data_IF_024669733643
#
_entry.id   IF_024669733643
#
_cell.length_a   1.000
_cell.length_b   1.000
_cell.length_c   1.000
_cell.angle_alpha   90.00
_cell.angle_beta   90.00
_cell.angle_gamma   90.00
#
_symmetry.space_group_name_H-M   'P 1'
#
loop_
_entity.id
_entity.type
_entity.pdbx_description
1 polymer ?
#
# COMPACT_ATOMS: atom_id res chain seq x y z
N UNK A 1 -24.44 -14.48 13.10
CA UNK A 1 -23.30 -15.47 14.07
C UNK A 1 -23.11 -16.62 14.12
N UNK A 2 -24.20 -17.51 15.36
CA UNK A 2 -24.40 -18.85 15.17
C UNK A 2 -24.55 -20.12 14.26
N UNK A 3 -25.78 -19.34 12.96
CA UNK A 3 -25.61 -20.15 11.99
C UNK A 3 -24.06 -20.45 11.28
N UNK A 4 -23.55 -19.84 11.04
CA UNK A 4 -22.11 -19.69 10.46
C UNK A 4 -21.32 -20.31 11.03
N UNK A 5 -21.53 -20.20 12.97
CA UNK A 5 -20.52 -21.24 13.62
C UNK A 5 -20.61 -22.91 13.60
N UNK A 6 -22.25 -22.71 13.72
CA UNK A 6 -22.74 -24.73 13.31
C UNK A 6 -22.04 -25.26 12.00
N UNK A 7 -22.27 -24.08 11.05
CA UNK A 7 -21.87 -24.62 9.65
C UNK A 7 -20.15 -24.80 9.58
N UNK A 8 -19.06 -24.35 10.29
CA UNK A 8 -17.74 -24.32 10.03
C UNK A 8 -17.46 -25.70 11.35
N UNK A 9 -18.46 -25.49 12.48
CA UNK A 9 -18.55 -26.96 13.19
C UNK A 9 -18.74 -28.31 12.70
N UNK A 10 -19.59 -28.50 11.93
CA UNK A 10 -20.21 -29.04 11.13
C UNK A 10 -19.19 -29.65 9.97
N UNK A 11 -18.31 -28.57 9.24
CA UNK A 11 -17.71 -28.81 8.13
C UNK A 11 -16.05 -29.31 8.84
N UNK A 12 -16.08 -28.94 10.13
CA UNK A 12 -14.29 -28.94 10.81
C UNK A 12 -13.65 -30.70 10.56
N UNK A 13 -14.59 -31.79 10.88
CA UNK A 13 -14.42 -32.67 11.09
C UNK A 13 -13.99 -33.71 9.67
N UNK A 14 -14.33 -32.96 8.15
CA UNK A 14 -14.01 -33.06 7.10
C UNK A 14 -12.81 -33.14 6.47
N UNK A 15 -12.38 -31.65 7.12
CA UNK A 15 -11.11 -31.47 7.06
C UNK A 15 -10.02 -31.36 8.11
N UNK A 16 -10.37 -32.10 9.09
CA UNK A 16 -9.29 -32.66 10.16
C UNK A 16 -8.77 -33.76 10.21
N UNK A 17 -7.45 -33.94 10.64
CA UNK A 17 -6.78 -34.97 10.92
C UNK A 17 -7.46 -36.60 10.57
N UNK A 18 -7.62 -37.04 9.14
CA UNK A 18 -7.78 -38.28 8.80
C UNK A 18 -9.56 -38.04 8.01
N UNK A 19 -9.84 -36.87 8.15
CA UNK A 19 -10.94 -36.47 6.92
C UNK A 19 -10.76 -36.53 5.41
N UNK A 20 -11.42 -36.62 4.84
CA UNK A 20 -11.60 -36.72 3.54
C UNK A 20 -10.45 -35.58 2.59
N UNK A 21 -11.09 -34.19 3.30
CA UNK A 21 -10.26 -33.27 3.00
C UNK A 21 -9.07 -32.47 3.96
N UNK A 22 -8.54 -33.55 4.28
CA UNK A 22 -7.52 -33.13 5.36
C UNK A 22 -6.28 -31.90 4.67
N UNK A 23 -5.70 -32.16 3.37
CA UNK A 23 -4.91 -31.64 2.61
C UNK A 23 -5.44 -30.16 2.07
N UNK A 24 -6.75 -29.63 2.49
CA UNK A 24 -7.30 -28.23 2.38
C UNK A 24 -7.90 -27.93 4.18
N UNK A 25 -7.47 -28.37 4.78
CA UNK A 25 -7.19 -27.85 6.28
C UNK A 25 -7.02 -25.95 6.32
N UNK A 26 -5.72 -25.72 5.39
CA UNK A 26 -5.38 -24.25 5.72
C UNK A 26 -6.23 -23.13 5.33
N UNK A 27 -7.20 -24.13 3.98
CA UNK A 27 -8.09 -23.02 3.49
C UNK A 27 -9.18 -23.05 4.37
N UNK A 28 -9.57 -24.17 5.14
CA UNK A 28 -10.84 -24.07 5.93
C UNK A 28 -10.40 -23.35 7.21
N UNK A 29 -9.12 -23.61 7.48
CA UNK A 29 -8.41 -22.84 8.62
C UNK A 29 -8.44 -21.05 8.58
N UNK A 30 -8.17 -20.65 7.29
CA UNK A 30 -8.26 -19.22 7.12
C UNK A 30 -9.79 -18.60 6.92
N UNK A 31 -10.58 -19.74 7.03
CA UNK A 31 -12.13 -18.94 6.99
C UNK A 31 -12.53 -18.83 8.11
N UNK A 32 -12.29 -19.94 8.66
CA UNK A 32 -12.64 -20.27 10.38
C UNK A 32 -12.48 -19.31 11.20
N UNK A 33 -11.04 -18.50 10.89
CA UNK A 33 -10.04 -17.76 11.56
C UNK A 33 -10.42 -16.48 11.30
N UNK A 34 -11.11 -15.84 9.75
CA UNK A 34 -11.49 -14.33 9.62
C UNK A 34 -12.71 -14.16 10.36
N UNK A 35 -13.41 -14.97 10.78
CA UNK A 35 -15.16 -14.67 10.99
C UNK A 35 -14.99 -15.40 12.85
N UNK A 36 -13.98 -16.25 13.26
CA UNK A 36 -14.08 -16.61 14.71
C UNK A 36 -12.61 -16.52 15.45
N UNK A 37 -12.28 -16.38 16.32
CA UNK A 37 -10.92 -16.68 17.13
C UNK A 37 -10.66 -18.15 17.35
N UNK A 38 -9.58 -17.90 17.09
CA UNK A 38 -9.31 -19.67 17.80
C UNK A 38 -8.64 -20.09 19.01
N UNK A 39 -9.73 -21.14 18.99
CA UNK A 39 -9.89 -22.04 19.97
C UNK A 39 -8.70 -22.98 20.72
N UNK A 40 -7.69 -22.51 20.07
CA UNK A 40 -6.71 -23.37 21.13
C UNK A 40 -6.11 -22.98 22.17
N UNK A 41 -5.79 -23.33 22.79
CA UNK A 41 -5.72 -22.86 24.10
C UNK A 41 -4.37 -23.71 24.55
N UNK A 42 -3.79 -23.07 25.64
CA UNK A 42 -2.23 -23.81 26.02
C UNK A 42 -2.74 -24.81 26.76
N UNK A 43 -2.40 -26.10 27.14
CA UNK A 43 -2.41 -27.08 27.82
C UNK A 43 -1.80 -27.01 29.51
N UNK A 44 -0.71 -26.34 29.40
CA UNK A 44 -0.21 -25.92 30.25
C UNK A 44 -0.73 -25.21 31.54
N UNK A 45 -0.26 -25.37 32.81
CA UNK A 45 -1.07 -24.66 33.93
C UNK A 45 -0.31 -22.70 33.49
N UNK A 46 0.57 -22.42 33.16
CA UNK A 46 1.09 -21.08 33.01
C UNK A 46 0.24 -20.61 31.65
N UNK A 47 -0.88 -19.52 31.62
CA UNK A 47 -1.53 -19.43 30.48
C UNK A 47 -1.16 -17.91 29.96
N UNK A 48 -0.04 -17.44 29.46
CA UNK A 48 0.36 -16.27 28.93
C UNK A 48 -0.35 -15.58 27.46
N UNK A 49 -1.14 -14.84 27.50
CA UNK A 49 -1.70 -14.89 25.85
C UNK A 49 -1.51 -13.52 25.89
N UNK A 50 -0.82 -13.20 24.25
CA UNK A 50 -0.58 -11.71 23.84
C UNK A 50 -2.73 -11.17 23.90
N UNK A 51 -2.33 -9.71 23.96
CA UNK A 51 -3.28 -9.10 23.77
C UNK A 51 -4.04 -8.83 22.17
N UNK A 52 -3.16 -9.06 21.29
CA UNK A 52 -2.85 -8.27 20.05
C UNK A 52 -2.41 -9.86 19.41
N UNK A 53 -2.67 -11.06 18.80
CA UNK A 53 -2.23 -11.62 17.80
C UNK A 53 -2.40 -11.02 16.57
N UNK A 54 -1.16 -11.76 15.47
CA UNK A 54 -0.93 -10.89 14.45
C UNK A 54 -2.25 -10.93 13.51
N UNK A 55 -2.70 -12.31 13.71
CA UNK A 55 -3.95 -12.38 12.55
C UNK A 55 -4.94 -11.19 12.73
N UNK A 56 -5.10 -10.74 13.99
CA UNK A 56 -6.13 -9.58 14.14
C UNK A 56 -5.45 -8.19 13.84
N UNK A 57 -4.09 -8.15 14.16
CA UNK A 57 -3.30 -6.79 13.88
C UNK A 57 -3.67 -6.74 12.23
N UNK A 58 -3.58 -7.92 11.50
CA UNK A 58 -3.15 -7.68 10.10
C UNK A 58 -5.31 -7.38 9.33
N UNK A 59 -6.21 -7.83 10.33
CA UNK A 59 -7.46 -8.03 9.85
C UNK A 59 -7.94 -5.99 10.17
N UNK A 60 -7.31 -5.54 11.25
CA UNK A 60 -7.59 -4.14 11.97
C UNK A 60 -6.73 -3.35 10.59
N UNK A 61 -5.37 -3.51 10.12
CA UNK A 61 -5.08 -2.76 9.02
C UNK A 61 -5.17 -3.00 7.45
N UNK A 62 -6.03 -4.37 7.18
CA UNK A 62 -6.92 -4.38 6.00
C UNK A 62 -8.33 -3.55 6.06
N UNK A 63 -9.13 -3.41 7.39
CA UNK A 63 -10.27 -2.71 7.73
C UNK A 63 -9.80 -1.33 7.62
N UNK A 64 -8.73 -0.76 8.06
CA UNK A 64 -8.47 0.65 7.86
C UNK A 64 -8.16 0.87 6.69
N UNK A 65 -7.70 0.04 5.56
CA UNK A 65 -7.61 0.70 4.48
C UNK A 65 -9.00 0.99 3.80
N UNK A 66 -10.02 0.58 4.17
CA UNK A 66 -11.53 0.92 3.55
C UNK A 66 -11.95 2.13 3.16
N UNK A 67 -11.32 3.63 4.27
CA UNK A 67 -11.54 4.65 3.63
C UNK A 67 -11.13 5.40 2.64
N UNK A 68 -9.77 4.76 2.39
CA UNK A 68 -8.87 4.97 1.20
C UNK A 68 -9.01 4.38 -0.20
N UNK A 69 -9.72 2.93 -0.11
CA UNK A 69 -10.05 2.22 -0.89
C UNK A 69 -11.69 2.96 -1.75
N UNK A 70 -12.52 2.98 -0.50
CA UNK A 70 -13.71 3.90 -1.03
C UNK A 70 -13.89 5.29 -1.50
N UNK A 71 -12.42 5.97 -1.13
CA UNK A 71 -12.07 7.06 -2.06
C UNK A 71 -11.45 7.05 -2.65
N UNK A 72 -10.38 6.32 -3.33
CA UNK A 72 -10.15 5.94 -4.47
C UNK A 72 -11.13 4.84 -5.59
N UNK A 73 -12.10 4.79 -5.27
CA UNK A 73 -13.06 4.51 -6.04
C UNK A 73 -13.69 5.78 -6.27
N UNK A 74 -13.51 6.50 -5.93
CA UNK A 74 -14.79 7.39 -6.44
C UNK A 74 -13.78 8.80 -6.77
N UNK A 75 -12.81 8.45 -7.08
CA UNK A 75 -11.53 9.47 -7.20
C UNK A 75 -11.24 9.31 -8.98
N UNK A 76 -11.02 7.71 -9.51
CA UNK A 76 -11.10 7.53 -10.37
C UNK A 76 -12.25 7.82 -11.12
N UNK A 77 -13.22 7.65 -10.40
CA UNK A 77 -15.00 8.00 -11.64
C UNK A 77 -14.86 9.46 -11.20
N UNK A 78 -14.14 10.29 -10.92
CA UNK A 78 -14.82 11.68 -10.48
C UNK A 78 -13.61 12.28 -11.79
N UNK A 79 -12.43 11.80 -12.00
CA UNK A 79 -11.04 12.09 -12.72
C UNK A 79 -11.28 11.47 -14.12
N UNK A 80 -11.96 10.63 -14.58
CA UNK A 80 -11.84 9.67 -15.79
C UNK A 80 -13.38 10.08 -16.08
N UNK A 81 -14.81 9.96 -15.52
CA UNK A 81 -15.71 10.89 -16.37
C UNK A 81 -15.92 11.93 -16.29
N UNK A 82 -15.14 12.89 -15.77
CA UNK A 82 -15.12 14.28 -16.07
C UNK A 82 -14.23 14.44 -17.35
N UNK A 83 -13.41 13.86 -17.56
CA UNK A 83 -12.42 13.51 -18.98
C UNK A 83 -13.19 12.89 -20.04
N UNK A 84 -13.89 11.86 -19.77
CA UNK A 84 -14.81 11.40 -20.91
C UNK A 84 -15.61 12.40 -21.49
N UNK A 85 -16.45 13.21 -20.56
CA UNK A 85 -17.26 14.19 -20.59
C UNK A 85 -16.76 15.48 -21.65
N UNK A 86 -15.34 15.62 -21.61
CA UNK A 86 -14.73 16.76 -21.95
C UNK A 86 -14.00 16.44 -23.55
N UNK A 87 -14.39 15.03 -23.82
CA UNK A 87 -13.66 14.54 -24.82
C UNK A 87 -15.07 13.75 -25.81
N UNK A 88 -16.13 14.31 -25.13
CA UNK A 88 -17.56 14.10 -26.21
C UNK A 88 -17.49 12.20 -26.34
N UNK A 89 -17.17 11.61 -25.68
CA UNK A 89 -16.78 9.86 -25.80
C UNK A 89 -17.60 9.52 -24.54
N UNK A 90 -18.43 8.75 -24.57
CA UNK A 90 -19.28 7.82 -23.54
C UNK A 90 -18.84 6.67 -23.73
N UNK A 91 -17.57 6.28 -24.24
CA UNK A 91 -16.80 4.87 -24.44
C UNK A 91 -15.81 4.58 -23.91
N UNK A 92 -15.55 3.45 -22.80
CA UNK A 92 -14.31 3.60 -22.55
C UNK A 92 -13.86 2.36 -23.94
N UNK A 93 -14.23 1.84 -24.77
CA UNK A 93 -13.69 1.41 -26.25
C UNK A 93 -13.53 -0.75 -25.35
N UNK A 94 -13.25 -0.57 -23.99
CA UNK A 94 -13.01 -2.05 -23.48
C UNK A 94 -14.25 -2.66 -23.00
N UNK A 95 -13.99 -4.29 -22.40
CA UNK A 95 -14.88 -4.24 -21.80
C UNK A 95 -15.71 -4.30 -20.29
N UNK A 96 -14.56 -2.92 -19.93
CA UNK A 96 -15.28 -2.34 -18.64
C UNK A 96 -16.73 -0.75 -19.49
N UNK A 97 -16.91 -1.33 -20.60
CA UNK A 97 -18.08 -0.12 -20.76
C UNK A 97 -19.46 -1.20 -20.93
N UNK A 98 -19.11 -2.31 -20.86
CA UNK A 98 -20.77 -2.75 -20.41
C UNK A 98 -21.07 -2.86 -19.04
N UNK A 99 -19.94 -2.82 -18.13
CA UNK A 99 -20.43 -2.67 -16.84
C UNK A 99 -20.57 -1.30 -16.33
N UNK A 100 -19.72 -0.27 -16.82
CA UNK A 100 -20.07 0.92 -16.79
C UNK A 100 -21.36 1.73 -17.21
N UNK A 101 -21.96 1.00 -18.07
CA UNK A 101 -22.86 1.28 -18.94
C UNK A 101 -24.13 0.60 -17.92
N UNK A 102 -24.41 0.19 -16.90
CA UNK A 102 -25.40 0.04 -16.06
C UNK A 102 -25.81 0.94 -15.42
N UNK A 103 -24.86 1.36 -14.95
CA UNK A 103 -25.23 3.46 -14.12
C UNK A 103 -24.80 4.23 -15.39
N UNK A 104 -24.53 4.34 -16.27
CA UNK A 104 -24.20 5.22 -17.68
C UNK A 104 -23.14 6.49 -16.77
N UNK A 105 -22.32 7.36 -17.70
CA UNK A 105 -21.37 7.96 -17.79
C UNK A 105 -21.53 9.43 -17.33
N UNK A 106 -22.85 9.51 -16.47
CA UNK A 106 -23.09 11.09 -16.01
C UNK A 106 -21.67 11.39 -14.94
N UNK A 107 -21.24 12.30 -15.14
CA UNK A 107 -20.04 12.58 -14.26
C UNK A 107 -20.54 13.66 -12.99
N UNK A 108 -21.68 14.15 -12.94
CA UNK A 108 -22.58 14.82 -12.12
C UNK A 108 -22.70 14.22 -10.80
N UNK A 109 -23.43 12.50 -11.06
CA UNK A 109 -23.96 11.76 -10.29
C UNK A 109 -22.77 10.46 -9.46
N UNK A 110 -22.64 11.18 -8.17
CA UNK A 110 -21.49 10.58 -7.64
C UNK A 110 -22.08 9.09 -7.16
N UNK A 111 -22.93 7.94 -7.39
CA UNK A 111 -23.24 6.88 -7.89
C UNK A 111 -22.46 6.33 -8.98
N UNK A 112 -22.57 6.86 -10.03
CA UNK A 112 -21.76 6.65 -11.04
C UNK A 112 -20.31 6.72 -10.97
N UNK A 113 -19.76 8.10 -10.62
CA UNK A 113 -18.56 8.22 -10.01
C UNK A 113 -17.98 6.72 -9.70
N UNK A 114 -18.32 6.33 -8.21
CA UNK A 114 -18.10 5.11 -7.14
C UNK A 114 -18.01 3.95 -8.37
N UNK A 115 -19.12 3.87 -8.80
CA UNK A 115 -19.75 2.70 -9.69
C UNK A 115 -18.27 2.36 -10.72
N UNK A 116 -18.00 3.51 -11.67
CA UNK A 116 -16.53 3.74 -12.41
C UNK A 116 -15.75 2.91 -11.89
N UNK A 117 -15.13 3.94 -10.71
CA UNK A 117 -13.87 3.22 -10.26
C UNK A 117 -13.68 1.85 -9.96
N UNK A 118 -15.27 1.69 -9.21
CA UNK A 118 -15.44 -0.05 -8.85
C UNK A 118 -14.94 -0.67 -9.85
N UNK A 119 -15.66 -0.73 -10.98
CA UNK A 119 -14.99 -1.37 -12.53
C UNK A 119 -13.74 -1.49 -12.61
N UNK A 120 -12.77 -0.58 -12.81
CA UNK A 120 -11.51 -0.51 -12.43
C UNK A 120 -11.32 -1.35 -11.71
N UNK A 121 -11.09 -0.67 -10.59
CA UNK A 121 -10.61 -1.41 -8.93
C UNK A 121 -10.58 -2.49 -8.70
N UNK A 122 -11.74 -2.73 -8.38
CA UNK A 122 -12.72 -4.34 -8.24
C UNK A 122 -11.32 -5.66 -8.75
N UNK A 123 -11.77 -5.80 -10.14
CA UNK A 123 -10.82 -6.54 -10.84
C UNK A 123 -9.33 -6.78 -10.47
N UNK A 124 -8.80 -5.52 -10.55
CA UNK A 124 -7.56 -5.90 -10.24
C UNK A 124 -7.40 -6.62 -8.73
N UNK A 125 -8.06 -5.70 -7.79
CA UNK A 125 -8.06 -6.30 -6.68
C UNK A 125 -8.21 -7.98 -6.53
N UNK A 126 -9.38 -8.09 -7.14
CA UNK A 126 -9.67 -9.64 -7.22
C UNK A 126 -9.20 -10.53 -7.94
N UNK A 127 -8.27 -9.95 -9.12
CA UNK A 127 -6.61 -10.63 -9.26
C UNK A 127 -5.61 -10.83 -8.59
N UNK A 128 -5.53 -9.60 -8.14
CA UNK A 128 -4.75 -9.96 -6.81
C UNK A 128 -4.45 -10.67 -5.75
N UNK A 129 -5.75 -11.02 -5.22
CA UNK A 129 -6.52 -11.93 -4.60
C UNK A 129 -6.18 -13.27 -4.66
N UNK A 130 -6.97 -13.67 -6.08
CA UNK A 130 -6.93 -14.89 -6.07
C UNK A 130 -5.43 -15.08 -6.47
N UNK A 131 -4.38 -14.52 -7.32
CA UNK A 131 -3.24 -15.40 -7.77
C UNK A 131 -2.32 -14.92 -6.13
N UNK A 132 -2.48 -14.27 -5.67
CA UNK A 132 -1.68 -14.65 -4.41
C UNK A 132 -2.28 -15.45 -3.38
N UNK A 133 -3.12 -15.38 -2.73
CA UNK A 133 -3.60 -16.47 -2.30
C UNK A 133 -3.30 -18.15 -2.20
N UNK A 134 -3.55 -18.44 -3.90
CA UNK A 134 -3.03 -19.30 -4.28
C UNK A 134 -1.75 -20.04 -4.33
N UNK A 135 -0.96 -18.37 -4.47
CA UNK A 135 0.13 -19.03 -4.27
C UNK A 135 0.43 -19.40 -2.30
N UNK A 136 0.02 -18.76 -1.42
CA UNK A 136 -0.11 -19.16 -0.17
C UNK A 136 -0.76 -20.32 0.16
N UNK A 137 -1.24 -20.72 -0.55
CA UNK A 137 -2.15 -22.01 -0.51
C UNK A 137 -0.98 -23.17 -0.89
N UNK A 138 -0.45 -23.02 -2.10
CA UNK A 138 0.61 -23.59 -2.72
C UNK A 138 2.03 -24.07 -2.07
N UNK A 139 2.21 -22.98 -0.98
CA UNK A 139 3.55 -23.06 -0.03
C UNK A 139 3.26 -23.35 1.25
N UNK A 140 2.09 -23.18 1.75
CA UNK A 140 1.62 -23.73 3.15
C UNK A 140 1.16 -25.06 2.82
N UNK A 141 0.91 -25.81 1.59
CA UNK A 141 0.79 -27.15 1.64
C UNK A 141 2.27 -27.88 1.33
N UNK A 142 2.57 -27.41 0.73
CA UNK A 142 4.58 -27.62 0.74
C UNK A 142 5.36 -27.63 2.09
N UNK A 143 4.88 -26.68 2.82
CA UNK A 143 5.51 -26.32 3.98
C UNK A 143 5.00 -27.30 4.93
N UNK A 144 3.47 -27.58 5.08
CA UNK A 144 2.90 -27.81 6.43
C UNK A 144 2.63 -27.18 6.86
N UNK A 145 2.44 -25.59 7.00
CA UNK A 145 2.10 -24.25 7.97
C UNK A 145 1.07 -24.18 7.58
N UNK A 146 0.73 -23.05 8.72
CA UNK A 146 -0.97 -22.32 8.36
C UNK A 146 -0.56 -21.26 7.79
N UNK A 147 -1.77 -20.76 7.21
CA UNK A 147 -1.80 -19.68 6.14
C UNK A 147 -2.29 -18.12 6.70
N UNK A 148 -1.27 -17.41 6.63
CA UNK A 148 -1.25 -16.34 7.54
C UNK A 148 -2.50 -14.89 7.19
N UNK A 149 -3.04 -14.44 7.79
CA UNK A 149 -3.95 -13.33 7.06
C UNK A 149 -2.85 -12.53 6.75
N UNK A 150 -1.91 -12.21 7.03
CA UNK A 150 -0.54 -10.63 6.65
C UNK A 150 -1.19 -11.36 5.01
N UNK A 151 -1.35 -12.02 4.42
CA UNK A 151 -1.69 -11.58 3.14
C UNK A 151 -3.00 -11.07 2.60
N UNK A 152 -3.95 -10.79 3.46
CA UNK A 152 -4.71 -9.84 2.80
C UNK A 152 -4.44 -8.17 2.84
N UNK A 153 -3.79 -8.11 3.54
CA UNK A 153 -3.30 -7.12 3.61
C UNK A 153 -1.88 -6.67 2.50
N UNK A 154 -1.16 -7.79 2.49
CA UNK A 154 -0.33 -7.40 1.08
C UNK A 154 -1.00 -6.90 -0.30
N UNK A 155 -2.16 -8.12 -0.70
CA UNK A 155 -3.08 -7.98 -1.76
C UNK A 155 -3.93 -6.72 -1.77
N UNK A 156 -4.27 -6.24 -0.55
CA UNK A 156 -5.20 -5.02 -0.90
C UNK A 156 -4.22 -3.71 -1.11
N UNK A 157 -3.17 -3.56 -0.24
CA UNK A 157 -2.42 -2.29 -0.67
C UNK A 157 -1.52 -2.47 -1.37
N UNK A 158 -1.01 -4.11 -2.26
CA UNK A 158 -0.39 -3.89 -3.63
C UNK A 158 -1.64 -3.07 -4.79
N UNK A 159 -2.73 -3.56 -4.71
CA UNK A 159 -4.01 -3.25 -5.56
C UNK A 159 -4.42 -1.84 -5.46
N UNK A 160 -4.36 -1.62 -4.36
CA UNK A 160 -4.85 0.30 -3.76
C UNK A 160 -2.93 0.96 -4.80
N UNK A 161 -2.02 0.64 -4.62
CA UNK A 161 -0.77 1.04 -5.24
C UNK A 161 -0.46 0.99 -6.20
N UNK A 162 -1.03 0.26 -7.03
CA UNK A 162 -1.59 0.38 -8.79
C UNK A 162 -2.15 1.61 -9.34
N UNK A 163 -1.67 1.62 -10.85
CA UNK A 163 -2.76 2.45 -11.54
C UNK A 163 -4.08 1.88 -11.85
N UNK A 164 -5.36 2.87 -11.92
CA UNK A 164 -6.49 1.81 -12.21
C UNK A 164 -6.48 1.52 -13.15
N UNK A 165 -5.91 1.80 -14.49
CA UNK A 165 -6.03 1.11 -15.73
C UNK A 165 -4.77 0.21 -16.04
N UNK A 166 -4.21 -0.54 -14.77
CA UNK A 166 -2.83 -2.11 -14.70
C UNK A 166 -3.67 -2.64 -15.66
N UNK A 167 -3.36 -3.61 -16.51
CA UNK A 167 -3.41 -4.92 -17.02
C UNK A 167 -3.80 -6.33 -15.74
N UNK A 168 -4.81 -6.94 -16.15
CA UNK A 168 -5.07 -7.88 -14.93
C UNK A 168 -4.09 -8.47 -14.97
N UNK A 169 -3.31 -8.97 -15.79
CA UNK A 169 -2.04 -9.83 -15.97
C UNK A 169 -0.65 -9.74 -15.26
N UNK A 170 -0.14 -8.12 -15.44
CA UNK A 170 0.66 -7.16 -15.03
C UNK A 170 0.35 -7.52 -13.51
N UNK A 171 -1.16 -7.06 -12.93
CA UNK A 171 -1.04 -7.41 -11.86
C UNK A 171 -0.96 -8.30 -10.88
N UNK A 172 -0.98 -10.14 -12.02
CA UNK A 172 -0.96 -11.13 -11.24
C UNK A 172 0.55 -11.45 -11.37
N UNK A 173 1.03 -11.20 -12.37
CA UNK A 173 3.05 -10.98 -12.61
C UNK A 173 3.33 -10.33 -11.37
N UNK A 174 2.93 -8.99 -10.82
CA UNK A 174 3.31 -8.05 -9.55
C UNK A 174 3.17 -8.65 -8.41
N UNK A 175 1.82 -9.12 -7.77
CA UNK A 175 1.29 -9.78 -6.60
C UNK A 175 2.33 -11.52 -6.82
N UNK A 176 2.07 -11.98 -7.40
CA UNK A 176 3.34 -13.11 -7.84
C UNK A 176 4.71 -12.95 -7.13
N UNK A 177 5.62 -12.06 -8.05
CA UNK A 177 6.91 -11.80 -7.53
C UNK A 177 6.94 -11.00 -5.83
N UNK A 178 5.79 -10.19 -5.33
CA UNK A 178 5.52 -10.25 -4.18
C UNK A 178 5.81 -10.94 -3.40
N UNK A 179 4.42 -11.59 -3.30
CA UNK A 179 4.35 -13.28 -2.42
C UNK A 179 5.70 -14.56 -2.55
N UNK A 180 5.95 -14.39 -3.88
CA UNK A 180 6.75 -15.97 -3.81
C UNK A 180 8.30 -14.85 -3.58
N UNK A 181 9.31 -14.05 -4.12
CA UNK A 181 10.12 -13.42 -3.99
C UNK A 181 10.13 -12.71 -2.99
N UNK A 182 9.27 -11.32 -2.39
CA UNK A 182 9.37 -10.98 -1.51
C UNK A 182 9.40 -11.47 -0.12
N UNK A 183 7.87 -12.58 0.13
CA UNK A 183 7.90 -13.13 1.37
C UNK A 183 8.08 -14.62 1.21
N UNK A 184 8.01 -16.03 0.31
CA UNK A 184 7.66 -17.21 0.60
C UNK A 184 9.08 -17.85 0.69
N UNK A 185 9.71 -17.16 -0.15
CA UNK A 185 11.61 -17.41 -0.61
C UNK A 185 11.82 -17.33 1.03
N UNK A 186 12.14 -16.69 1.61
CA UNK A 186 12.39 -16.16 2.77
C UNK A 186 11.83 -16.40 4.37
N UNK A 187 10.85 -17.43 4.07
CA UNK A 187 9.77 -18.80 4.70
C UNK A 187 8.27 -18.18 5.90
N UNK A 188 7.93 -17.13 4.45
CA UNK A 188 6.75 -16.45 4.83
C UNK A 188 6.49 -15.87 5.70
N UNK A 189 5.13 -15.28 5.95
CA UNK A 189 4.83 -14.20 7.15
C UNK A 189 5.84 -14.02 8.04
N UNK A 190 6.13 -12.98 8.36
CA UNK A 190 6.87 -13.03 10.01
C UNK A 190 8.42 -13.26 9.92
N UNK A 191 9.14 -13.38 8.50
CA UNK A 191 10.02 -13.81 7.92
C UNK A 191 10.99 -13.23 6.61
N UNK A 192 9.87 -12.44 6.14
CA UNK A 192 10.38 -11.47 4.90
C UNK A 192 10.82 -10.01 5.50
N UNK A 193 12.07 -9.79 5.11
CA UNK A 193 12.79 -8.24 5.60
C UNK A 193 12.07 -7.50 5.02
N UNK A 194 11.36 -7.91 3.58
CA UNK A 194 11.38 -6.52 2.53
C UNK A 194 9.95 -6.58 3.08
N UNK A 195 8.90 -5.32 2.60
CA UNK A 195 7.31 -5.45 2.35
C UNK A 195 7.34 -5.97 0.74
N UNK A 196 6.13 -7.05 1.29
CA UNK A 196 5.38 -8.11 -0.26
C UNK A 196 4.93 -7.13 -1.07
N UNK A 197 3.71 -6.32 -0.79
CA UNK A 197 2.98 -5.45 -1.85
C UNK A 197 4.55 -4.71 -2.24
N UNK A 198 4.91 -3.79 -1.94
CA UNK A 198 6.15 -2.70 -2.54
C UNK A 198 6.76 -3.71 -3.16
N UNK A 199 7.40 -5.17 -2.66
CA UNK A 199 8.51 -5.66 -3.83
C UNK A 199 7.70 -6.12 -5.06
N UNK A 200 6.18 -6.34 -4.98
CA UNK A 200 5.51 -6.50 -6.56
C UNK A 200 5.59 -5.31 -6.83
N UNK A 201 5.32 -4.16 -6.46
CA UNK A 201 4.72 -3.11 -6.86
C UNK A 201 6.41 -2.50 -7.69
N UNK A 202 7.54 -2.60 -6.91
CA UNK A 202 8.68 -2.57 -7.93
C UNK A 202 9.12 -3.38 -8.51
N UNK A 203 8.72 -4.29 -9.00
CA UNK A 203 9.52 -5.29 -9.66
C UNK A 203 8.27 -4.81 -10.96
N UNK A 204 7.09 -4.49 -11.26
CA UNK A 204 6.56 -3.75 -12.12
C UNK A 204 7.17 -2.85 -12.63
N UNK A 205 6.76 -1.61 -11.96
CA UNK A 205 7.79 -0.29 -12.15
C UNK A 205 8.82 -0.60 -13.10
N UNK A 206 10.06 -1.57 -12.78
CA UNK A 206 11.40 -2.07 -13.75
C UNK A 206 10.78 -2.54 -15.06
N UNK A 207 10.36 -3.33 -14.90
CA UNK A 207 9.61 -4.54 -16.09
C UNK A 207 8.83 -3.91 -16.79
N UNK A 208 7.61 -3.02 -16.14
CA UNK A 208 6.74 -2.54 -17.27
C UNK A 208 6.23 -0.64 -16.75
N UNK A 209 7.43 0.07 -16.56
CA UNK A 209 7.18 1.14 -16.51
C UNK A 209 6.38 2.14 -17.21
N UNK A 210 6.13 2.44 -18.37
CA UNK A 210 5.12 2.60 -19.23
C UNK A 210 3.55 2.57 -18.92
N UNK A 211 2.96 1.36 -17.88
CA UNK A 211 1.99 0.77 -17.68
C UNK A 211 1.65 1.45 -15.81
N UNK A 212 2.97 1.72 -15.53
CA UNK A 212 2.71 2.24 -14.18
C UNK A 212 3.27 3.54 -13.65
N UNK A 213 3.68 4.53 -14.51
CA UNK A 213 4.42 5.60 -14.56
C UNK A 213 3.92 6.52 -15.68
N UNK A 214 3.75 7.71 -15.93
CA UNK A 214 3.80 8.05 -17.16
C UNK A 214 2.64 9.38 -16.59
N UNK A 215 1.96 10.29 -17.88
CA UNK A 215 0.99 10.78 -17.58
C UNK A 215 -0.54 10.41 -17.92
N UNK A 216 -0.25 9.11 -18.29
CA UNK A 216 -1.31 8.42 -19.40
C UNK A 216 -2.15 7.48 -18.39
N UNK A 217 -1.56 6.64 -17.73
CA UNK A 217 -1.92 5.75 -16.87
C UNK A 217 -2.77 5.98 -15.73
N UNK A 218 -2.96 7.15 -15.18
CA UNK A 218 -3.69 7.52 -14.06
C UNK A 218 -5.83 8.06 -14.22
N UNK A 219 -5.78 8.52 -15.83
CA UNK A 219 -6.80 8.19 -15.83
C UNK A 219 -7.38 7.14 -16.19
N UNK A 220 -8.54 6.34 -15.84
CA UNK A 220 -8.75 5.10 -16.79
C UNK A 220 -9.83 5.23 -17.99
N UNK A 221 -10.00 4.43 -18.86
CA UNK A 221 -11.22 4.40 -20.04
C UNK A 221 -10.58 5.06 -21.37
N UNK A 222 -9.61 5.05 -21.38
CA UNK A 222 -9.22 6.18 -22.81
C UNK A 222 -8.52 4.87 -23.81
N UNK A 223 -8.58 3.78 -23.24
CA UNK A 223 -8.12 2.69 -24.19
C UNK A 223 -6.53 2.92 -24.93
N UNK A 224 -6.75 2.41 -25.86
CA UNK A 224 -5.37 2.88 -27.20
C UNK A 224 -5.85 3.72 -27.87
N UNK A 225 -6.78 3.90 -28.26
CA UNK A 225 -7.30 5.17 -29.15
C UNK A 225 -7.31 6.22 -28.42
N UNK A 226 -6.02 6.89 -27.75
CA UNK A 226 -6.21 8.23 -27.01
C UNK A 226 -6.14 9.22 -27.56
N UNK A 227 -7.61 10.11 -27.57
CA UNK A 227 -7.67 11.46 -28.18
C UNK A 227 -7.30 11.92 -27.16
N UNK A 228 -5.76 12.77 -26.78
CA UNK A 228 -5.98 13.83 -25.51
C UNK A 228 -6.43 15.24 -26.17
N UNK A 229 -6.53 16.01 -25.55
CA UNK A 229 -7.33 17.36 -25.92
C UNK A 229 -5.95 18.31 -26.01
N UNK A 230 -5.84 19.19 -26.90
CA UNK A 230 -4.86 20.20 -26.67
C UNK A 230 -4.98 20.65 -25.54
N UNK A 231 -3.51 21.06 -24.47
CA UNK A 231 -4.01 21.09 -23.01
C UNK A 231 -4.02 20.52 -22.17
N UNK A 232 -4.42 19.39 -22.28
CA UNK A 232 -5.06 18.55 -21.04
C UNK A 232 -3.67 17.81 -20.99
N UNK A 233 -3.25 17.27 -19.31
CA UNK A 233 -2.36 16.31 -19.18
C UNK A 233 -2.70 15.53 -17.89
N UNK A 234 -2.80 14.07 -18.08
CA UNK A 234 -3.01 13.09 -16.33
C UNK A 234 -2.15 13.19 -15.79
N UNK A 235 -0.83 13.78 -15.93
CA UNK A 235 0.20 14.05 -15.20
C UNK A 235 -0.33 14.03 -13.75
N UNK A 236 0.36 13.47 -12.86
CA UNK A 236 -0.10 13.77 -11.24
C UNK A 236 0.66 15.05 -10.43
N UNK A 237 0.42 15.54 -9.52
CA UNK A 237 0.76 16.88 -9.21
C UNK A 237 2.53 16.34 -8.94
N UNK A 238 3.03 15.18 -8.69
CA UNK A 238 4.63 15.36 -8.04
C UNK A 238 5.25 15.37 -9.21
N UNK A 239 4.18 14.49 -10.55
CA UNK A 239 4.96 15.14 -12.15
C UNK A 239 5.44 16.22 -12.32
N UNK A 240 4.07 17.18 -11.96
CA UNK A 240 4.00 18.49 -12.61
C UNK A 240 4.97 19.00 -11.47
N UNK A 241 5.53 19.04 -10.57
CA UNK A 241 6.45 19.46 -9.54
C UNK A 241 7.62 19.16 -10.14
N UNK A 242 8.23 18.11 -10.53
CA UNK A 242 9.48 17.54 -10.68
C UNK A 242 9.67 18.41 -12.35
N UNK A 243 8.47 19.08 -13.32
CA UNK A 243 8.90 19.29 -14.42
C UNK A 243 8.50 21.03 -14.28
N UNK A 244 7.87 21.31 -13.63
CA UNK A 244 7.62 23.10 -13.31
C UNK A 244 7.76 23.50 -12.05
N UNK A 245 8.14 22.99 -10.83
CA UNK A 245 8.38 23.00 -10.26
C UNK A 245 6.59 23.55 -9.11
N UNK A 246 7.31 24.80 -7.99
CA UNK A 246 5.83 25.31 -7.60
C UNK A 246 4.97 26.00 -8.12
N UNK A 247 5.10 26.78 -9.53
CA UNK A 247 4.50 27.74 -10.03
C UNK A 247 3.41 26.90 -11.22
N UNK A 248 4.52 25.84 -11.23
CA UNK A 248 3.03 24.80 -12.28
C UNK A 248 2.44 23.75 -11.77
N UNK A 249 3.12 23.92 -10.50
CA UNK A 249 2.24 22.99 -9.15
C UNK A 249 0.55 23.74 -9.32
N UNK A 250 0.87 24.67 -8.66
CA UNK A 250 -0.16 25.66 -8.20
C UNK A 250 -0.95 26.73 -9.13
N UNK A 251 -0.61 26.25 -10.45
CA UNK A 251 -1.09 26.62 -11.66
C UNK A 251 -2.53 25.29 -12.30
N UNK A 252 -1.81 24.44 -11.60
CA UNK A 252 -3.09 22.86 -11.66
C UNK A 252 -3.92 22.83 -10.78
N UNK A 253 -3.11 22.83 -9.67
CA UNK A 253 -3.64 21.99 -8.48
C UNK A 253 -3.67 22.90 -7.22
N UNK A 254 -4.88 23.18 -6.45
CA UNK A 254 -5.13 23.38 -5.30
C UNK A 254 -3.97 22.79 -4.37
N UNK A 255 -3.52 23.36 -2.92
CA UNK A 255 -3.03 22.28 -2.14
C UNK A 255 -4.24 21.51 -1.41
N UNK A 256 -5.43 22.35 -1.30
CA UNK A 256 -6.50 21.53 -0.91
C UNK A 256 -7.24 20.08 -1.59
N UNK A 257 -6.87 20.75 -3.06
CA UNK A 257 -7.22 19.53 -3.93
C UNK A 257 -6.28 18.57 -3.56
N UNK A 258 -5.44 18.69 -3.59
CA UNK A 258 -4.37 17.43 -2.86
C UNK A 258 -4.37 16.87 -1.47
N UNK A 259 -5.05 17.66 -0.76
CA UNK A 259 -5.06 17.26 0.51
C UNK A 259 -6.24 16.48 0.72
N UNK A 260 -7.50 16.46 -0.11
CA UNK A 260 -8.57 16.28 -0.31
C UNK A 260 -8.85 14.99 -1.13
N UNK A 261 -7.75 14.84 -2.01
CA UNK A 261 -7.52 13.77 -2.88
C UNK A 261 -8.53 13.81 -4.13
N UNK A 262 -8.73 15.11 -4.96
CA UNK A 262 -9.30 15.05 -6.08
C UNK A 262 -8.45 15.58 -6.95
N UNK A 263 -7.12 14.85 -7.17
CA UNK A 263 -5.80 14.60 -7.89
C UNK A 263 -5.71 13.61 -8.76
N UNK A 264 -4.96 13.24 -10.09
CA UNK A 264 -4.87 12.14 -10.12
C UNK A 264 -3.51 11.16 -9.62
N UNK A 265 -3.95 10.02 -9.19
CA UNK A 265 -2.59 9.01 -8.64
C UNK A 265 -3.24 8.04 -8.73
N UNK A 266 -2.16 6.97 -7.89
CA UNK A 266 -2.67 5.42 -7.68
C UNK A 266 -4.23 5.28 -6.98
N UNK A 267 -4.48 4.59 -6.77
CA UNK A 267 -6.26 3.91 -6.10
C UNK A 267 -6.28 4.57 -4.88
N UNK A 268 -5.45 4.20 -3.91
CA UNK A 268 -5.53 4.29 -2.48
C UNK A 268 -4.72 5.75 -2.09
N UNK A 269 -3.72 6.06 -2.41
CA UNK A 269 -2.56 6.83 -2.58
C UNK A 269 -3.25 8.44 -2.47
N UNK A 270 -4.47 9.10 -3.12
CA UNK A 270 -4.90 10.28 -3.20
C UNK A 270 -5.20 10.88 -2.01
N UNK A 271 -5.93 10.91 -1.20
CA UNK A 271 -6.70 11.24 0.02
C UNK A 271 -5.96 11.17 0.90
N UNK A 272 -4.97 12.46 1.60
CA UNK A 272 -4.73 12.53 2.77
C UNK A 272 -6.00 12.69 4.11
N UNK A 273 -7.14 13.39 3.61
CA UNK A 273 -8.29 12.60 4.53
C UNK A 273 -8.44 11.54 5.09
N UNK A 274 -8.64 10.63 3.99
CA UNK A 274 -8.92 9.19 3.74
C UNK A 274 -8.02 8.47 4.65
N UNK A 275 -6.49 8.68 4.28
CA UNK A 275 -5.38 8.40 4.87
C UNK A 275 -5.65 8.33 6.58
N UNK A 276 -5.83 9.50 6.84
CA UNK A 276 -5.51 10.28 8.23
C UNK A 276 -6.59 9.84 9.12
N UNK A 277 -7.65 8.89 8.54
CA UNK A 277 -8.63 8.62 9.27
C UNK A 277 -8.12 7.03 9.57
N UNK A 278 -7.75 6.44 8.69
CA UNK A 278 -6.79 5.05 9.23
C UNK A 278 -5.47 5.12 10.10
N UNK A 279 -4.93 6.44 10.39
CA UNK A 279 -3.64 6.49 10.59
C UNK A 279 -4.29 6.63 12.04
N UNK A 280 -5.64 7.52 12.51
CA UNK A 280 -5.85 7.45 13.52
C UNK A 280 -6.25 6.07 13.76
N UNK A 281 -6.60 5.18 13.15
CA UNK A 281 -7.60 3.24 13.68
C UNK A 281 -6.40 3.19 14.33
N UNK A 282 -5.01 2.74 13.47
CA UNK A 282 -4.02 2.54 13.75
C UNK A 282 -3.06 2.64 14.68
N UNK A 283 -3.05 3.96 15.04
CA UNK A 283 -2.40 4.43 16.11
C UNK A 283 -3.02 4.18 17.55
N UNK A 284 -4.36 4.15 17.70
CA UNK A 284 -5.25 4.07 18.49
C UNK A 284 -5.60 2.87 18.92
N UNK A 285 -5.21 1.77 18.07
CA UNK A 285 -4.87 0.10 18.07
C UNK A 285 -3.66 -0.05 18.70
N UNK A 286 -2.29 0.81 18.52
CA UNK A 286 -1.39 0.92 18.60
C UNK A 286 -0.70 -0.17 17.53
N UNK A 287 -0.96 -0.59 16.49
CA UNK A 287 -0.58 -1.71 15.31
C UNK A 287 0.59 -0.98 14.84
N UNK A 288 0.36 0.54 13.87
CA UNK A 288 1.20 1.49 13.38
C UNK A 288 2.20 2.42 14.59
N UNK A 289 3.59 2.60 14.44
CA UNK A 289 4.25 2.98 15.15
C UNK A 289 4.39 4.64 15.12
N UNK A 290 3.64 5.25 15.88
CA UNK A 290 4.03 7.12 15.67
C UNK A 290 5.51 7.35 16.26
N UNK A 291 6.42 6.70 16.23
CA UNK A 291 7.68 6.65 15.97
C UNK A 291 8.63 6.69 14.78
N UNK A 292 8.48 5.69 13.68
CA UNK A 292 8.49 5.98 12.67
C UNK A 292 7.68 6.85 11.68
N UNK A 293 6.48 6.87 11.85
CA UNK A 293 5.56 7.86 11.39
C UNK A 293 6.32 9.59 11.52
N UNK A 294 6.42 9.63 12.95
CA UNK A 294 7.10 11.06 13.24
C UNK A 294 8.59 11.34 13.07
N UNK A 295 9.33 9.92 12.91
CA UNK A 295 10.34 9.54 12.43
C UNK A 295 10.71 10.49 10.61
N UNK A 296 9.84 9.57 10.17
CA UNK A 296 9.26 9.95 8.68
C UNK A 296 9.41 11.25 8.39
N UNK A 297 8.26 11.93 9.29
CA UNK A 297 7.57 13.18 8.85
C UNK A 297 8.98 14.28 8.96
N UNK A 298 9.75 14.15 10.04
CA UNK A 298 10.93 14.92 10.86
C UNK A 298 12.24 14.86 9.71
N UNK A 299 12.65 13.64 9.05
CA UNK A 299 13.84 13.15 7.86
C UNK A 299 13.16 14.00 6.61
N UNK A 300 11.97 13.58 6.16
CA UNK A 300 11.71 14.93 5.31
C UNK A 300 11.20 15.90 5.24
N UNK A 301 10.60 16.53 6.77
CA UNK A 301 10.91 18.09 7.08
C UNK A 301 12.32 18.91 6.93
N UNK A 302 13.50 17.96 7.54
CA UNK A 302 14.47 18.61 7.29
C UNK A 302 15.06 18.06 6.26
N UNK A 303 15.45 17.58 5.12
CA UNK A 303 15.33 17.03 3.71
C UNK A 303 15.16 18.05 2.86
N UNK A 304 14.04 18.29 3.30
CA UNK A 304 13.15 19.47 2.20
C UNK A 304 13.54 20.87 2.85
N UNK A 305 13.92 21.39 3.75
CA UNK A 305 13.90 22.65 4.26
C UNK A 305 15.48 22.91 3.64
N UNK A 306 16.56 21.75 3.86
CA UNK A 306 17.66 22.05 3.32
C UNK A 306 17.54 22.15 2.05
N UNK A 307 17.03 21.56 0.85
CA UNK A 307 17.02 21.91 -0.48
C UNK A 307 16.47 23.17 -0.75
N UNK A 308 15.23 23.64 -0.06
CA UNK A 308 14.95 25.17 -0.08
C UNK A 308 16.05 25.97 0.24
N UNK A 309 16.85 25.56 1.31
CA UNK A 309 17.95 26.82 1.59
C UNK A 309 19.34 26.87 0.67
N UNK A 310 19.18 25.69 0.01
CA UNK A 310 20.86 25.36 -0.90
C UNK A 310 19.88 25.97 -2.59
N UNK A 311 18.55 25.93 -2.75
CA UNK A 311 18.21 26.30 -4.18
C UNK A 311 18.75 25.61 -5.55
N UNK A 312 18.18 25.63 -6.71
CA UNK A 312 18.44 25.41 -7.34
C UNK A 312 17.64 26.08 -8.97
N UNK A 313 18.87 26.62 -9.72
CA UNK A 313 18.34 27.09 -10.68
C UNK A 313 17.64 26.04 -11.70
N UNK A 314 18.05 25.15 -11.92
CA UNK A 314 18.19 23.96 -13.33
C UNK A 314 17.11 22.95 -12.47
N UNK A 315 16.82 22.94 -11.43
CA UNK A 315 16.23 21.37 -10.64
C UNK A 315 14.86 22.07 -10.13
N UNK A 316 13.50 22.49 -10.78
CA UNK A 316 12.77 22.96 -10.13
C UNK A 316 12.13 22.40 -8.96
N UNK A 317 12.62 21.05 -8.28
CA UNK A 317 12.13 20.14 -7.28
C UNK A 317 12.91 20.63 -5.86
N UNK A 318 13.98 21.57 -5.71
CA UNK A 318 14.75 22.44 -4.77
C UNK A 318 13.49 23.05 -4.12
N UNK A 319 12.95 24.13 -4.73
CA UNK A 319 12.04 24.54 -4.00
C UNK A 319 10.66 24.38 -3.77
N UNK A 320 10.17 23.08 -3.89
CA UNK A 320 9.35 22.28 -3.42
C UNK A 320 9.02 22.42 -1.66
N UNK A 321 7.79 23.23 -1.31
CA UNK A 321 8.21 23.46 0.35
C UNK A 321 7.78 21.73 0.83
N UNK A 322 8.42 21.10 2.07
CA UNK A 322 7.72 20.03 3.18
C UNK A 322 6.13 19.68 3.00
N UNK A 323 5.48 20.88 2.98
CA UNK A 323 3.83 20.78 2.91
C UNK A 323 3.91 20.13 1.77
N UNK A 324 4.10 20.63 0.74
CA UNK A 324 4.06 19.85 -0.52
C UNK A 324 4.00 18.77 -0.80
N UNK A 325 5.21 18.26 -0.54
CA UNK A 325 6.05 16.70 -0.06
C UNK A 325 5.16 15.38 0.54
N UNK A 326 4.54 16.54 1.32
CA UNK A 326 2.92 15.33 2.64
C UNK A 326 2.21 15.29 1.97
N UNK A 327 1.59 15.91 0.46
CA UNK A 327 0.41 16.01 -0.64
C UNK A 327 0.32 15.02 -0.96
N UNK A 328 1.37 15.10 -1.91
CA UNK A 328 1.75 14.80 -2.91
C UNK A 328 2.32 13.48 -3.46
N UNK A 329 1.86 12.61 -4.36
CA UNK A 329 2.39 10.80 -4.29
C UNK A 329 1.88 10.54 -3.59
N UNK A 330 3.03 9.14 -3.10
CA UNK A 330 2.43 8.05 -1.97
C UNK A 330 3.08 8.32 -0.47
N UNK A 331 3.29 9.08 -0.43
CA UNK A 331 4.12 9.64 0.83
C UNK A 331 3.05 9.59 1.92
N UNK A 332 2.26 9.99 2.03
CA UNK A 332 1.00 9.56 3.08
C UNK A 332 0.85 8.48 3.27
N UNK A 333 0.49 7.62 2.36
CA UNK A 333 0.04 6.25 2.32
C UNK A 333 0.58 5.31 2.55
N UNK A 334 2.36 5.45 1.89
CA UNK A 334 3.39 4.82 2.32
C UNK A 334 3.72 5.02 4.08
N UNK A 335 3.58 6.43 4.59
CA UNK A 335 4.05 6.59 5.84
C UNK A 335 3.39 5.62 6.65
N UNK A 336 1.85 5.66 6.35
CA UNK A 336 0.71 5.21 7.43
C UNK A 336 0.86 3.37 7.05
N UNK A 337 0.88 2.76 5.96
CA UNK A 337 0.29 1.51 5.42
C UNK A 337 1.68 0.83 5.37
N UNK A 338 2.68 1.35 4.68
CA UNK A 338 4.01 0.53 4.63
C UNK A 338 5.06 0.63 5.26
N UNK A 339 5.50 2.06 5.64
CA UNK A 339 6.51 2.21 6.73
C UNK A 339 6.52 1.88 8.51
N UNK A 340 5.18 1.68 8.74
CA UNK A 340 4.53 1.35 9.79
C UNK A 340 4.49 -0.81 9.87
N UNK A 341 4.79 -1.23 8.41
CA UNK A 341 4.50 -2.99 8.42
C UNK A 341 5.28 -3.62 9.59
N UNK A 342 4.43 -4.09 10.71
CA UNK A 342 5.49 -4.60 11.54
C UNK A 342 6.47 -5.94 11.33
N UNK A 343 6.60 -6.40 10.14
CA UNK A 343 7.60 -7.42 10.06
C UNK A 343 8.34 -6.94 9.37
N UNK A 344 8.48 -6.12 8.71
CA UNK A 344 9.48 -5.35 7.53
C UNK A 344 10.39 -4.28 8.39
N UNK A 345 9.62 -3.72 9.30
CA UNK A 345 10.46 -2.85 9.69
C UNK A 345 10.78 -2.64 10.85
N UNK A 346 11.62 -1.75 11.71
CA UNK A 346 12.64 -2.08 12.83
C UNK A 346 11.95 -2.45 13.95
N UNK A 347 11.99 -3.10 14.91
CA UNK A 347 11.80 -3.64 16.18
C UNK A 347 12.14 -3.00 17.37
N UNK A 348 13.32 -1.98 17.52
CA UNK A 348 13.43 -1.69 18.69
C UNK A 348 12.62 -0.29 18.61
N UNK A 349 12.66 0.11 20.05
CA UNK A 349 12.35 1.81 19.90
C UNK A 349 13.31 2.54 19.79
N UNK A 350 14.38 2.62 19.58
CA UNK A 350 15.45 3.56 19.02
C UNK A 350 15.57 3.46 17.54
N UNK A 351 15.25 2.11 16.92
CA UNK A 351 15.74 1.71 15.66
C UNK A 351 14.72 2.34 15.10
N UNK A 352 12.82 2.11 15.40
CA UNK A 352 12.21 2.82 14.53
C UNK A 352 12.52 4.15 14.58
N UNK A 353 12.94 5.34 15.42
CA UNK A 353 13.22 6.74 14.99
C UNK A 353 13.81 6.35 13.78
N UNK A 354 15.18 5.74 14.08
CA UNK A 354 16.20 5.80 13.08
C UNK A 354 15.89 5.53 11.79
N UNK A 355 14.96 4.20 11.60
CA UNK A 355 14.77 3.80 10.23
C UNK A 355 13.49 4.74 9.82
N UNK A 356 12.72 5.76 10.39
CA UNK A 356 11.53 6.77 9.81
C UNK A 356 12.40 7.84 9.50
N UNK A 357 13.49 8.12 10.20
CA UNK A 357 14.31 9.46 9.70
C UNK A 357 15.12 8.77 8.36
N UNK A 358 15.35 7.47 8.09
CA UNK A 358 15.92 7.25 6.74
C UNK A 358 15.37 7.09 5.60
N UNK A 359 13.71 7.02 5.90
CA UNK A 359 12.51 7.16 5.03
C UNK A 359 13.07 8.30 4.78
N UNK A 360 12.36 9.25 5.69
CA UNK A 360 12.12 10.63 5.41
C UNK A 360 12.72 11.39 4.35
N UNK A 361 14.17 10.86 5.22
CA UNK A 361 15.72 11.27 4.27
C UNK A 361 15.67 11.01 3.10
N UNK A 362 15.48 9.27 2.62
CA UNK A 362 15.56 9.03 1.45
C UNK A 362 14.53 9.39 0.12
N UNK A 363 13.18 10.06 0.64
CA UNK A 363 12.43 9.98 -0.16
C UNK A 363 12.47 11.72 -0.67
N UNK A 364 12.95 12.29 0.54
CA UNK A 364 12.91 13.88 -0.55
C UNK A 364 14.28 13.70 -1.27
N UNK A 365 15.47 13.04 -0.61
CA UNK A 365 16.76 12.60 -1.56
C UNK A 365 16.58 11.88 -3.42
N UNK A 366 15.41 11.26 -3.49
CA UNK A 366 14.91 10.44 -4.79
C UNK A 366 14.02 11.21 -5.40
N UNK A 367 13.10 12.28 -4.68
CA UNK A 367 12.24 13.24 -4.90
C UNK A 367 12.84 14.37 -6.24
N UNK A 368 14.22 15.08 -5.74
CA UNK A 368 14.69 15.68 -5.89
C UNK A 368 16.05 15.91 -6.56
N UNK A 369 16.96 14.89 -6.18
CA UNK A 369 18.26 14.46 -7.08
C UNK A 369 17.50 13.55 -8.40
N UNK A 370 16.64 12.52 -8.72
CA UNK A 370 16.21 12.25 -9.54
C UNK A 370 15.20 12.38 -10.33
N UNK A 371 14.67 13.65 -11.34
CA UNK A 371 13.78 14.12 -11.52
C UNK A 371 12.87 12.96 -12.71
N UNK A 372 13.87 11.97 -13.08
CA UNK A 372 13.12 10.98 -13.96
C UNK A 372 12.10 9.93 -12.94
N UNK A 373 12.18 10.23 -11.94
CA UNK A 373 11.25 9.08 -11.02
C UNK A 373 11.37 10.03 -9.88
N UNK A 374 10.46 10.60 -9.73
CA UNK A 374 9.96 11.14 -8.25
C UNK A 374 9.40 10.78 -7.22
N UNK A 375 8.89 9.51 -7.81
CA UNK A 375 7.42 9.37 -6.53
C UNK A 375 8.42 8.61 -5.22
N UNK A 376 9.93 8.32 -5.69
CA UNK A 376 10.72 8.05 -4.34
C UNK A 376 9.93 7.03 -3.11
N UNK A 377 8.91 7.15 -2.63
CA UNK A 377 8.29 6.41 -1.29
C UNK A 377 8.23 4.95 -1.42
N UNK A 378 8.46 4.04 -2.53
CA UNK A 378 8.51 3.04 -2.44
C UNK A 378 9.58 2.45 -2.19
N UNK A 379 10.66 2.99 -2.92
CA UNK A 379 12.29 2.51 -3.00
C UNK A 379 12.60 2.80 -1.68
N UNK A 380 12.44 4.39 -1.48
CA UNK A 380 12.75 4.34 0.47
C UNK A 380 12.35 4.09 1.08
N UNK A 381 11.09 3.49 1.46
CA UNK A 381 10.47 2.06 2.36
C UNK A 381 11.43 0.45 2.22
N UNK A 382 11.74 -0.03 1.00
CA UNK A 382 12.53 -0.94 0.73
C UNK A 382 13.99 -1.07 0.67
N UNK A 383 14.82 0.18 0.76
CA UNK A 383 15.71 0.90 1.00
C UNK A 383 16.25 0.07 2.74
N UNK A 384 15.01 1.15 3.34
CA UNK A 384 14.82 1.39 4.67
C UNK A 384 14.65 -0.31 5.25
N UNK A 385 13.87 -0.61 4.60
CA UNK A 385 13.69 -2.34 4.96
C UNK A 385 14.83 -3.32 4.95
N UNK A 386 15.48 -2.85 3.98
CA UNK A 386 16.88 -3.82 3.82
C UNK A 386 18.31 -3.24 5.46
N UNK A 387 17.74 -1.88 5.79
CA UNK A 387 18.69 -1.86 6.88
C UNK A 387 18.37 -2.07 8.42
N UNK A 388 16.94 -2.17 8.19
CA UNK A 388 15.91 -2.34 9.50
C UNK A 388 16.89 -3.21 10.40
N UNK A 389 17.52 -4.70 9.56
CA UNK A 389 18.24 -5.31 10.55
C UNK A 389 19.49 -4.93 11.24
N UNK A 390 20.11 -4.29 10.41
CA UNK A 390 21.33 -3.77 10.93
C UNK A 390 21.59 -2.50 12.03
N UNK A 391 20.15 -1.74 11.95
CA UNK A 391 19.48 -0.72 12.76
C UNK A 391 19.22 -1.47 14.33
N UNK A 392 18.45 -2.44 13.99
CA UNK A 392 18.46 -3.00 15.16
C UNK A 392 19.29 -3.73 16.06
N UNK A 393 20.37 -4.15 15.07
CA UNK A 393 21.72 -4.83 15.49
C UNK A 393 22.42 -3.88 16.44
N UNK A 394 22.60 -2.90 15.61
CA UNK A 394 23.30 -1.73 16.34
C UNK A 394 22.74 -0.97 17.65
N UNK A 395 21.50 -1.26 17.81
CA UNK A 395 20.82 -0.84 19.23
C UNK A 395 21.22 -1.61 20.13
N UNK A 396 21.06 -2.85 19.71
CA UNK A 396 20.97 -4.31 20.81
C UNK A 396 22.53 -4.13 21.08
N UNK A 397 23.68 -3.86 20.05
CA UNK A 397 25.03 -4.26 20.90
C UNK A 397 25.20 -2.75 21.83
N UNK A 398 24.64 -1.73 21.43
CA UNK A 398 24.65 -0.44 22.66
C UNK A 398 24.01 -1.11 23.64
N UNK A 399 22.95 -1.32 23.50
CA UNK A 399 22.65 -1.93 24.81
C UNK A 399 23.27 -3.10 25.87
N UNK A 400 23.75 -4.22 25.15
CA UNK A 400 24.65 -4.53 25.64
C UNK A 400 25.82 -4.39 26.37
N UNK A 401 26.62 -3.31 25.63
CA UNK A 401 27.95 -2.79 26.28
C UNK A 401 27.43 -1.77 27.57
N UNK A 402 26.63 -0.94 27.36
CA UNK A 402 26.06 -0.43 28.38
C UNK A 402 25.72 -1.67 29.95
N UNK A 403 24.94 -2.35 29.47
CA UNK A 403 24.88 -3.29 30.51
C UNK A 403 25.97 -3.71 31.07
N UNK A 404 26.80 -4.34 30.26
CA UNK A 404 28.13 -4.55 30.55
C UNK A 404 29.00 -3.98 31.55
N UNK A 405 29.02 -2.35 31.34
CA UNK A 405 30.13 -1.03 31.89
C UNK A 405 28.99 -1.36 33.39
N UNK A 406 27.68 -1.59 33.63
CA UNK A 406 26.85 -1.24 34.68
C UNK A 406 27.41 -2.34 35.88
N UNK A 407 27.70 -3.69 35.19
CA UNK A 407 28.29 -4.81 36.00
C UNK A 407 29.72 -4.64 36.11
N UNK A 408 30.76 -4.11 35.40
CA UNK A 408 31.96 -3.82 35.57
C UNK A 408 32.03 -3.12 37.26
N UNK A 409 31.12 -2.10 36.82
CA UNK A 409 31.45 -1.10 38.55
C UNK A 409 30.93 -2.08 40.02
#
# INVERSE_FOLDING_TARGET
MKFLRNLFDDAKPSFSKGGVAEKYFPIFDIFENLFFLSRNRTKNPIHVRDALDIQRMMVIVWLATFPAMFFGMYNIGNQSLEYLALINTPNTGDWHHYLVNIFGYEPNRFINKIWFGAVYFIPIYATTFLVGISWEILFAIIRKHEINEGFFVSSVLFALSCPPDLPLWQAALGITFGIVIGKEIFGGTGKNFLNPALTGRAFLYFAYPSDISGDKVWISGLGDQMIIPQGYSGATPLGVAAESGVPGLTDKFSWFDAFAGNIPGSVGETSIIAISIAAIILLMTRIASYRIMLGTLLGMFVTSSLFNIIGSDTNPMFNVPFYWHLVIGSFAFGLVFMATEPVSGSGTNKGRWIYGIVIGVTVVLIRVVNPAFPEGMMLAILFANLLAPVIDHMVVMSNIKRRKALYNE
#
